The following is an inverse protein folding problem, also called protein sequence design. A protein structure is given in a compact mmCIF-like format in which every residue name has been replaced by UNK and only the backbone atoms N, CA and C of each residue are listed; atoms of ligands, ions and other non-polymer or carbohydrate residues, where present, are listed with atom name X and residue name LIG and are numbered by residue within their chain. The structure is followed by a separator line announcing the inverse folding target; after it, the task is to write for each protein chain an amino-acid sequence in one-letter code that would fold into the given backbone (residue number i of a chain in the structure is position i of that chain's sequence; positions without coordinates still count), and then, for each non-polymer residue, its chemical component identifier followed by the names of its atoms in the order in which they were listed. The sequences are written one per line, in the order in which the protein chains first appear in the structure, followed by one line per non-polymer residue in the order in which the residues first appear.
data_IF_121466540410
#
_entry.id   IF_121466540410
#
_cell.length_a   1.000
_cell.length_b   1.000
_cell.length_c   1.000
_cell.angle_alpha   90.00
_cell.angle_beta   90.00
_cell.angle_gamma   90.00
#
_symmetry.space_group_name_H-M   'P 1'
#
loop_
_entity.id
_entity.type
_entity.pdbx_description
1 polymer ?
#
# COMPACT_ATOMS: atom_id res chain seq x y z
N UNK A 1 58.91 -50.64 8.47
CA UNK A 1 57.54 -49.75 8.30
C UNK A 1 57.31 -50.34 7.54
N UNK A 2 57.90 -51.08 5.99
CA UNK A 2 57.41 -51.66 4.72
C UNK A 2 57.07 -53.39 5.18
N UNK A 3 58.03 -53.97 6.05
CA UNK A 3 57.76 -55.65 7.05
C UNK A 3 56.45 -55.51 7.78
N UNK A 4 55.84 -54.15 8.70
CA UNK A 4 54.97 -54.23 9.56
C UNK A 4 53.70 -54.38 8.32
N UNK A 5 53.80 -53.60 7.50
CA UNK A 5 52.92 -53.25 6.73
C UNK A 5 52.71 -54.89 5.80
N UNK A 6 53.19 -55.38 5.26
CA UNK A 6 53.05 -56.94 4.83
C UNK A 6 52.79 -58.11 5.36
N UNK A 7 53.08 -57.81 6.94
CA UNK A 7 52.78 -58.79 7.87
C UNK A 7 51.00 -58.36 8.49
N UNK A 8 50.70 -57.13 8.49
CA UNK A 8 49.68 -56.94 9.27
C UNK A 8 48.79 -56.00 8.78
N UNK A 9 49.52 -55.57 7.11
CA UNK A 9 47.94 -54.92 6.11
C UNK A 9 47.19 -55.60 5.99
N UNK A 10 46.03 -55.31 5.78
CA UNK A 10 44.15 -55.31 5.68
C UNK A 10 43.47 -54.99 4.57
N UNK A 11 43.47 -55.44 3.24
CA UNK A 11 42.88 -55.09 2.20
C UNK A 11 42.15 -53.84 2.61
N UNK A 12 42.31 -52.75 1.67
CA UNK A 12 41.32 -51.59 2.27
C UNK A 12 39.90 -52.12 1.54
N UNK A 13 38.79 -51.63 2.87
CA UNK A 13 37.54 -51.98 2.65
C UNK A 13 36.88 -51.01 2.07
N UNK A 14 37.34 -49.87 1.88
CA UNK A 14 36.87 -49.08 1.17
C UNK A 14 36.91 -48.49 -0.04
N UNK A 15 36.30 -48.67 -1.05
CA UNK A 15 36.15 -48.58 -2.51
C UNK A 15 35.69 -46.65 -2.57
N UNK A 16 37.11 -45.95 -3.31
CA UNK A 16 37.16 -44.53 -3.81
C UNK A 16 36.00 -44.89 -5.13
N UNK A 17 34.98 -44.24 -5.22
CA UNK A 17 33.75 -44.20 -5.80
C UNK A 17 34.29 -42.62 -6.14
N UNK A 18 34.84 -42.03 -7.82
CA UNK A 18 34.66 -41.38 -8.04
C UNK A 18 33.64 -40.39 -8.14
N UNK A 19 33.11 -39.83 -7.51
CA UNK A 19 32.02 -38.80 -7.67
C UNK A 19 31.48 -38.64 -8.68
N UNK A 20 31.01 -38.75 -9.69
CA UNK A 20 30.68 -38.34 -11.08
C UNK A 20 29.07 -37.83 -11.11
N UNK A 21 28.54 -38.56 -10.21
CA UNK A 21 27.13 -38.28 -10.00
C UNK A 21 26.76 -37.29 -9.15
N UNK A 22 27.25 -36.74 -8.36
CA UNK A 22 27.07 -35.67 -7.47
C UNK A 22 26.75 -34.14 -7.44
N UNK A 23 27.36 -34.14 -9.20
CA UNK A 23 27.34 -32.80 -9.87
C UNK A 23 25.77 -32.56 -10.16
N UNK A 24 25.29 -33.77 -10.89
CA UNK A 24 23.95 -33.93 -11.43
C UNK A 24 22.98 -33.28 -10.34
N UNK A 25 22.98 -34.26 -9.01
CA UNK A 25 22.09 -33.93 -8.13
C UNK A 25 21.94 -32.15 -7.66
N UNK A 26 22.86 -31.70 -8.14
CA UNK A 26 22.96 -30.12 -7.54
C UNK A 26 22.63 -29.23 -8.88
N UNK A 27 22.05 -30.15 -9.77
CA UNK A 27 21.35 -28.71 -11.16
C UNK A 27 20.13 -28.55 -9.88
N UNK A 28 19.93 -27.56 -9.10
CA UNK A 28 18.25 -27.12 -9.26
C UNK A 28 17.64 -27.04 -10.75
N UNK A 29 16.84 -27.62 -10.66
CA UNK A 29 15.96 -27.19 -11.60
C UNK A 29 15.41 -25.94 -11.43
N UNK A 30 15.56 -25.49 -12.28
CA UNK A 30 15.43 -23.88 -12.99
C UNK A 30 13.81 -23.69 -12.93
N UNK A 31 12.88 -24.07 -11.90
CA UNK A 31 11.33 -23.75 -12.23
C UNK A 31 11.41 -22.62 -12.71
N UNK A 32 10.75 -22.77 -14.17
CA UNK A 32 10.67 -22.02 -15.41
C UNK A 32 9.42 -21.50 -14.37
N UNK A 33 9.59 -19.92 -14.55
CA UNK A 33 8.74 -19.22 -13.85
C UNK A 33 7.52 -19.33 -14.78
N UNK A 34 6.40 -19.39 -14.41
CA UNK A 34 4.99 -19.53 -14.44
C UNK A 34 3.89 -18.06 -14.44
N UNK A 35 3.01 -17.47 -15.17
CA UNK A 35 2.23 -16.22 -15.06
C UNK A 35 1.27 -16.49 -13.96
N UNK A 36 1.29 -14.95 -13.21
CA UNK A 36 0.26 -16.00 -11.67
C UNK A 36 -0.73 -14.21 -11.99
N UNK A 37 -1.69 -14.52 -11.98
CA UNK A 37 -2.83 -13.53 -11.22
C UNK A 37 -2.81 -13.37 -9.66
N UNK A 38 -2.58 -12.30 -8.78
CA UNK A 38 -2.33 -12.29 -7.73
C UNK A 38 -3.14 -11.11 -7.19
N UNK A 39 -4.22 -11.70 -6.31
CA UNK A 39 -5.05 -10.73 -5.69
C UNK A 39 -5.27 -10.46 -4.24
N UNK A 40 -4.90 -9.68 -3.76
CA UNK A 40 -5.05 -8.72 -2.03
C UNK A 40 -6.77 -8.47 -1.57
N UNK A 41 -7.93 -9.20 -1.30
CA UNK A 41 -8.88 -8.57 -0.70
C UNK A 41 -9.06 -7.45 0.18
N UNK A 42 -9.96 -6.70 0.66
CA UNK A 42 -10.02 -5.48 1.51
C UNK A 42 -10.42 -6.45 3.15
N UNK A 43 -10.81 -7.51 3.34
CA UNK A 43 -11.03 -8.37 4.04
C UNK A 43 -9.68 -9.32 4.42
N UNK A 44 -8.71 -8.93 3.90
CA UNK A 44 -7.09 -9.62 4.01
C UNK A 44 -6.50 -11.20 3.41
N UNK A 45 -7.47 -11.86 2.13
CA UNK A 45 -7.56 -12.80 1.83
C UNK A 45 -6.05 -12.60 0.69
N UNK A 46 -5.60 -13.25 0.48
CA UNK A 46 -4.55 -13.34 -0.50
C UNK A 46 -4.48 -14.89 -1.61
N UNK A 47 -4.72 -14.31 -2.71
CA UNK A 47 -5.34 -15.51 -3.71
C UNK A 47 -4.21 -15.41 -4.66
N UNK A 48 -3.56 -16.61 -5.19
CA UNK A 48 -2.74 -16.77 -6.27
C UNK A 48 -3.72 -17.56 -7.44
N UNK A 49 -3.73 -17.42 -8.80
CA UNK A 49 -4.69 -18.03 -9.72
C UNK A 49 -4.06 -17.59 -11.37
N UNK A 50 -4.30 -18.48 -11.94
CA UNK A 50 -4.01 -18.18 -13.53
C UNK A 50 -4.74 -16.91 -13.83
N UNK A 51 -3.91 -16.05 -14.94
CA UNK A 51 -4.63 -14.77 -14.81
C UNK A 51 -5.66 -15.06 -15.91
N UNK A 52 -5.87 -16.30 -16.25
CA UNK A 52 -7.16 -16.56 -17.89
C UNK A 52 -8.79 -16.82 -16.78
N UNK A 53 -8.59 -17.02 -15.16
CA UNK A 53 -9.20 -16.97 -14.02
C UNK A 53 -9.81 -15.46 -13.83
N UNK A 54 -9.34 -14.55 -14.08
CA UNK A 54 -9.64 -12.72 -14.44
C UNK A 54 -11.14 -13.03 -15.30
N UNK A 55 -11.01 -13.41 -16.39
CA UNK A 55 -11.95 -13.70 -17.57
C UNK A 55 -13.43 -14.05 -17.32
N UNK A 56 -13.05 -15.10 -16.03
CA UNK A 56 -14.12 -16.01 -15.72
C UNK A 56 -15.41 -15.17 -14.55
N UNK A 57 -14.23 -14.85 -14.20
CA UNK A 57 -15.06 -13.22 -12.61
C UNK A 57 -15.58 -12.71 -13.02
N UNK A 58 -15.08 -11.74 -14.52
CA UNK A 58 -16.07 -11.01 -14.80
C UNK A 58 -16.99 -10.93 -15.53
N UNK A 59 -17.69 -12.24 -15.49
CA UNK A 59 -18.76 -12.52 -16.48
C UNK A 59 -19.97 -13.14 -15.13
N UNK A 60 -19.64 -12.98 -14.06
CA UNK A 60 -20.80 -13.65 -13.09
C UNK A 60 -21.26 -12.42 -12.53
N UNK A 61 -22.65 -12.15 -12.45
CA UNK A 61 -23.38 -11.02 -12.31
C UNK A 61 -23.26 -11.03 -10.68
N UNK A 62 -22.89 -10.21 -10.15
CA UNK A 62 -22.71 -9.93 -8.56
C UNK A 62 -21.25 -9.31 -8.31
N UNK A 63 -21.11 -8.32 -7.72
CA UNK A 63 -19.67 -7.81 -7.18
C UNK A 63 -19.06 -8.74 -6.25
N UNK A 64 -18.43 -9.14 -5.97
CA UNK A 64 -17.72 -10.13 -5.43
C UNK A 64 -17.77 -9.45 -3.35
N UNK A 65 -18.72 -10.41 -2.79
CA UNK A 65 -18.52 -9.79 -1.32
C UNK A 65 -17.37 -9.13 -0.50
N UNK A 66 -16.11 -9.00 -1.21
CA UNK A 66 -15.00 -9.20 -0.57
C UNK A 66 -13.66 -8.70 -1.80
N UNK A 67 -14.22 -7.49 -2.27
CA UNK A 67 -13.08 -7.04 -3.73
C UNK A 67 -11.76 -6.81 -3.14
N UNK A 68 -11.01 -7.66 -4.19
CA UNK A 68 -9.92 -7.29 -4.34
C UNK A 68 -9.57 -5.49 -4.20
N UNK A 69 -8.64 -5.44 -3.20
CA UNK A 69 -8.07 -3.96 -3.15
C UNK A 69 -6.01 -3.74 -3.94
N UNK A 70 -6.00 -4.89 -4.07
CA UNK A 70 -4.56 -5.62 -4.75
C UNK A 70 -5.00 -6.36 -6.16
N UNK A 71 -3.97 -6.29 -7.04
CA UNK A 71 -4.35 -7.12 -8.19
C UNK A 71 -3.08 -6.69 -8.90
N UNK A 72 -2.02 -7.99 -9.03
CA UNK A 72 -0.65 -8.43 -9.87
C UNK A 72 -0.87 -8.93 -10.89
N UNK A 73 -0.80 -8.86 -12.01
CA UNK A 73 -0.32 -9.98 -13.03
C UNK A 73 0.95 -9.69 -13.11
N UNK A 74 1.54 -11.15 -12.92
CA UNK A 74 3.02 -11.33 -12.37
C UNK A 74 3.76 -12.65 -12.49
N UNK A 75 4.40 -13.08 -12.16
CA UNK A 75 5.40 -14.84 -12.46
C UNK A 75 5.05 -14.95 -10.65
N UNK A 76 5.76 -16.16 -11.04
CA UNK A 76 5.88 -17.36 -9.83
C UNK A 76 6.97 -17.26 -9.19
N UNK A 77 8.16 -16.48 -9.65
CA UNK A 77 9.50 -16.15 -9.34
C UNK A 77 9.44 -14.67 -8.55
N UNK A 78 8.54 -13.98 -8.79
CA UNK A 78 8.17 -12.54 -8.01
C UNK A 78 8.15 -12.73 -6.48
N UNK A 79 8.60 -11.75 -5.80
CA UNK A 79 8.32 -11.65 -4.62
C UNK A 79 7.27 -10.30 -4.34
N UNK A 80 6.38 -11.11 -3.39
CA UNK A 80 5.63 -9.53 -2.76
C UNK A 80 6.10 -9.02 -1.58
N UNK A 81 5.86 -7.86 -1.68
CA UNK A 81 6.18 -6.83 -0.55
C UNK A 81 5.01 -6.20 0.61
N UNK A 82 4.87 -6.79 1.81
CA UNK A 82 3.77 -6.28 2.10
C UNK A 82 4.51 -5.43 3.48
N UNK A 83 4.16 -4.01 2.97
CA UNK A 83 4.41 -2.66 4.17
C UNK A 83 3.20 -2.59 5.27
N UNK A 84 3.85 -2.98 6.85
CA UNK A 84 2.27 -2.63 7.52
C UNK A 84 2.71 -1.71 8.33
N UNK A 85 1.62 -1.19 9.11
CA UNK A 85 1.12 0.16 10.01
C UNK A 85 2.46 0.00 11.25
N UNK A 86 3.33 -0.97 11.65
CA UNK A 86 4.36 -1.09 12.58
C UNK A 86 5.45 -0.78 11.67
N UNK A 87 5.80 -0.54 10.83
CA UNK A 87 6.90 0.15 10.28
C UNK A 87 8.09 -1.24 9.34
N UNK A 88 7.19 -2.44 9.27
CA UNK A 88 7.47 -3.47 9.26
C UNK A 88 7.54 -3.74 7.67
N UNK A 89 8.50 -4.44 6.86
CA UNK A 89 8.42 -5.42 5.58
C UNK A 89 8.17 -7.07 5.53
N UNK A 90 7.39 -7.34 5.05
CA UNK A 90 7.46 -9.12 5.32
C UNK A 90 7.33 -9.19 3.33
N UNK A 91 8.14 -10.79 3.23
CA UNK A 91 8.51 -10.96 1.80
C UNK A 91 7.68 -12.38 1.92
N UNK A 92 7.07 -12.30 0.65
CA UNK A 92 6.30 -13.94 0.20
C UNK A 92 6.82 -13.81 -1.17
N UNK A 93 7.73 -15.22 -1.51
CA UNK A 93 7.80 -15.43 -2.69
C UNK A 93 6.23 -15.83 -3.71
N UNK A 94 6.07 -15.59 -4.45
CA UNK A 94 4.30 -15.64 -5.62
C UNK A 94 4.10 -17.29 -5.63
N UNK A 95 5.42 -17.83 -5.82
CA UNK A 95 5.62 -19.13 -6.33
C UNK A 95 5.39 -20.24 -4.81
N UNK A 96 5.49 -19.84 -3.67
CA UNK A 96 5.05 -20.24 -2.35
C UNK A 96 3.42 -20.47 -2.07
N UNK A 97 3.04 -18.94 -2.91
CA UNK A 97 1.20 -19.45 -2.50
C UNK A 97 0.56 -20.45 -3.59
N UNK A 98 -0.36 -21.59 -2.64
CA UNK A 98 -0.90 -22.16 -2.79
C UNK A 98 -1.95 -21.77 -4.17
N UNK A 99 -1.94 -22.37 -5.12
CA UNK A 99 -2.93 -22.03 -6.68
C UNK A 99 -4.13 -22.37 -5.94
N UNK A 100 -5.08 -21.21 -6.84
CA UNK A 100 -6.69 -21.47 -6.39
C UNK A 100 -7.31 -20.46 -7.42
N UNK A 101 -7.49 -21.65 -8.58
CA UNK A 101 -8.36 -21.61 -9.58
C UNK A 101 -9.94 -21.38 -9.78
N UNK A 102 -10.69 -21.99 -8.56
CA UNK A 102 -12.41 -21.84 -8.65
C UNK A 102 -12.65 -20.55 -8.30
N UNK A 103 -13.95 -19.89 -8.68
CA UNK A 103 -14.38 -18.41 -8.79
C UNK A 103 -14.37 -18.60 -7.06
N UNK A 104 -15.02 -19.96 -6.61
CA UNK A 104 -15.42 -19.21 -4.89
C UNK A 104 -14.30 -19.53 -4.09
N UNK A 105 -12.73 -19.74 -4.37
CA UNK A 105 -12.27 -19.79 -3.45
C UNK A 105 -11.50 -18.22 -3.27
N UNK A 106 -11.92 -18.29 -1.89
CA UNK A 106 -11.53 -16.65 -1.21
C UNK A 106 -9.72 -16.10 -1.02
N UNK A 107 -9.29 -17.66 -1.16
CA UNK A 107 -7.77 -17.11 -0.48
C UNK A 107 -7.24 -17.54 0.46
N UNK A 108 -6.18 -17.35 0.63
CA UNK A 108 -5.30 -17.86 2.36
C UNK A 108 -5.36 -16.40 2.93
N UNK A 109 -5.86 -16.52 4.47
CA UNK A 109 -5.60 -14.94 5.29
C UNK A 109 -4.57 -15.00 5.07
N UNK A 110 -3.68 -13.69 5.39
CA UNK A 110 -2.83 -12.76 4.83
C UNK A 110 -1.57 -13.55 6.53
N UNK A 111 -2.13 -13.92 7.97
CA UNK A 111 -1.90 -14.29 9.04
C UNK A 111 -1.57 -15.48 8.99
N UNK A 112 -1.88 -16.55 7.85
CA UNK A 112 -1.60 -18.16 7.92
C UNK A 112 -0.53 -18.19 6.93
N UNK A 113 -0.30 -16.68 6.09
CA UNK A 113 1.03 -17.21 4.71
C UNK A 113 2.05 -16.16 5.35
N UNK A 114 2.09 -15.21 6.19
CA UNK A 114 3.32 -14.18 6.72
C UNK A 114 3.54 -14.63 8.05
N UNK A 115 4.89 -15.58 8.44
CA UNK A 115 5.07 -16.12 9.27
C UNK A 115 5.47 -14.61 10.43
N UNK A 116 4.86 -14.86 11.82
CA UNK A 116 5.47 -13.89 12.52
C UNK A 116 4.38 -12.52 12.56
N UNK A 117 3.67 -12.27 11.59
CA UNK A 117 2.82 -11.08 10.81
C UNK A 117 1.79 -11.12 12.73
N UNK A 118 2.00 -9.86 13.91
CA UNK A 118 0.87 -9.57 14.58
C UNK A 118 -0.67 -8.95 14.77
N UNK A 119 -1.04 -9.69 15.97
CA UNK A 119 -2.43 -10.07 15.81
C UNK A 119 -3.53 -8.35 15.20
N UNK A 120 -2.96 -7.50 15.36
CA UNK A 120 -3.30 -5.77 14.96
C UNK A 120 -2.54 -5.30 13.81
N UNK A 121 -1.92 -6.24 13.31
CA UNK A 121 -0.64 -5.51 12.62
C UNK A 121 -1.45 -5.67 11.00
N UNK A 122 -1.75 -4.43 10.69
CA UNK A 122 -2.20 -4.37 9.00
C UNK A 122 -1.04 -4.22 7.85
N UNK A 123 -1.52 -4.52 6.55
CA UNK A 123 -0.92 -4.31 5.46
C UNK A 123 -1.28 -2.87 4.64
N UNK A 124 -0.11 -1.74 4.89
CA UNK A 124 -1.06 -0.36 4.42
C UNK A 124 -0.19 -0.17 3.17
N UNK A 125 0.53 -1.17 2.42
CA UNK A 125 1.20 -1.53 1.18
C UNK A 125 1.49 -2.39 0.54
N UNK A 126 0.93 -2.86 -0.43
CA UNK A 126 1.37 -4.09 -1.12
C UNK A 126 2.58 -3.99 -2.60
N UNK A 127 3.54 -4.77 -2.64
CA UNK A 127 4.22 -4.17 -4.24
C UNK A 127 4.94 -5.62 -4.22
N UNK A 128 4.87 -5.76 -5.58
CA UNK A 128 5.27 -7.44 -6.29
C UNK A 128 6.28 -6.78 -7.40
N UNK A 129 7.50 -7.74 -7.04
CA UNK A 129 8.68 -7.37 -7.76
C UNK A 129 9.86 -8.07 -8.12
N UNK A 130 10.22 -8.34 -8.77
CA UNK A 130 12.01 -9.09 -8.45
C UNK A 130 12.91 -8.29 -7.91
N UNK A 131 14.02 -9.38 -7.25
CA UNK A 131 14.92 -8.24 -6.62
C UNK A 131 15.89 -7.44 -7.45
N UNK A 132 16.04 -7.86 -9.05
CA UNK A 132 16.43 -6.94 -10.08
C UNK A 132 15.38 -5.56 -10.63
N UNK A 133 14.51 -5.58 -10.74
CA UNK A 133 13.38 -4.74 -10.57
C UNK A 133 12.97 -4.22 -9.89
N UNK A 134 13.46 -4.10 -8.61
CA UNK A 134 13.52 -3.38 -7.54
C UNK A 134 14.71 -2.17 -7.25
N UNK A 135 15.75 -2.70 -8.72
CA UNK A 135 16.65 -1.31 -8.92
C UNK A 135 16.41 -0.50 -9.90
N UNK A 136 15.19 -0.63 -10.73
CA UNK A 136 14.73 0.42 -11.36
C UNK A 136 12.90 0.69 -11.31
N UNK A 137 12.59 0.26 -9.99
CA UNK A 137 11.51 0.76 -9.43
C UNK A 137 11.91 2.48 -8.76
N UNK A 138 11.15 3.49 -9.09
CA UNK A 138 11.14 4.45 -7.97
C UNK A 138 11.08 4.56 -6.55
N UNK A 139 11.78 5.69 -6.28
CA UNK A 139 11.65 6.05 -4.70
C UNK A 139 10.38 5.44 -4.20
N UNK A 140 10.29 4.91 -2.75
CA UNK A 140 9.45 5.27 -2.32
C UNK A 140 8.91 6.16 -1.16
N UNK A 141 7.70 7.17 -1.23
CA UNK A 141 7.89 7.80 -0.13
C UNK A 141 6.54 7.31 1.02
N UNK A 142 7.24 6.96 2.27
CA UNK A 142 6.39 6.42 3.61
C UNK A 142 5.99 7.37 4.19
N UNK A 143 4.70 7.51 4.45
CA UNK A 143 4.53 8.32 5.38
C UNK A 143 3.96 8.46 6.80
N UNK A 144 3.75 8.59 7.56
CA UNK A 144 3.35 8.07 8.99
C UNK A 144 2.00 8.80 9.42
N UNK A 145 1.29 8.36 10.25
CA UNK A 145 0.15 8.84 11.04
C UNK A 145 0.24 10.60 11.31
N UNK A 146 1.43 10.60 11.40
CA UNK A 146 1.74 11.96 12.32
C UNK A 146 3.07 12.72 11.94
N UNK A 147 2.47 12.75 10.23
CA UNK A 147 2.76 13.69 9.53
C UNK A 147 4.59 13.59 8.94
N UNK A 148 5.27 12.49 9.53
CA UNK A 148 6.55 12.06 8.99
C UNK A 148 6.70 11.73 7.89
N UNK A 149 7.73 11.99 7.24
CA UNK A 149 7.94 11.23 5.88
C UNK A 149 9.55 10.47 6.00
N UNK A 150 9.53 9.70 4.74
CA UNK A 150 10.69 8.82 4.76
C UNK A 150 10.47 8.16 3.24
N UNK A 151 12.12 9.31 2.40
CA UNK A 151 11.98 8.66 0.99
C UNK A 151 13.21 7.45 0.83
N UNK A 152 13.15 6.59 0.53
CA UNK A 152 14.06 5.76 -0.34
C UNK A 152 13.78 4.77 -1.22
N UNK A 153 14.57 4.45 -1.57
CA UNK A 153 14.96 3.67 -2.93
C UNK A 153 14.09 2.26 -2.85
N UNK A 154 13.49 1.96 -3.56
CA UNK A 154 13.29 0.37 -3.66
C UNK A 154 14.00 -0.41 -3.96
N UNK A 155 15.26 -0.26 -3.81
CA UNK A 155 16.18 -1.30 -3.74
C UNK A 155 16.79 -1.27 -2.63
N UNK A 156 16.34 -0.14 -1.58
CA UNK A 156 16.89 -0.54 -0.15
C UNK A 156 16.25 -2.27 0.59
N UNK A 157 14.22 -2.39 -0.30
CA UNK A 157 14.37 -3.61 0.39
C UNK A 157 14.12 -5.37 -0.46
N UNK A 158 15.70 -4.72 -0.87
CA UNK A 158 15.55 -6.34 -1.90
C UNK A 158 16.43 -6.85 -0.59
N UNK A 159 16.09 -7.64 0.39
CA UNK A 159 17.05 -8.04 1.81
C UNK A 159 16.21 -9.64 1.89
N UNK A 160 17.21 -10.14 2.11
CA UNK A 160 17.06 -11.67 2.08
C UNK A 160 16.30 -12.44 3.11
N UNK A 161 15.33 -11.66 3.88
CA UNK A 161 14.99 -12.11 5.61
C UNK A 161 13.46 -11.78 4.76
N UNK A 162 12.68 -12.83 5.38
CA UNK A 162 11.20 -12.84 5.39
C UNK A 162 10.74 -11.92 5.69
N UNK A 163 10.96 -11.31 7.17
CA UNK A 163 10.15 -10.24 7.95
C UNK A 163 11.66 -9.57 8.29
N UNK A 164 11.68 -7.72 8.13
CA UNK A 164 12.43 -7.23 8.31
C UNK A 164 11.57 -5.27 8.81
N UNK A 165 12.45 -4.74 9.40
CA UNK A 165 11.91 -3.38 9.81
C UNK A 165 11.95 -2.40 8.26
N UNK A 166 10.90 -2.11 7.84
CA UNK A 166 11.06 -0.38 6.71
C UNK A 166 11.27 0.29 6.91
N UNK A 167 10.71 0.70 8.28
CA UNK A 167 10.92 2.62 8.74
C UNK A 167 10.88 2.27 10.20
N UNK A 168 12.01 2.98 10.39
CA UNK A 168 11.41 3.60 12.40
C UNK A 168 10.80 4.93 12.60
N UNK A 169 9.40 3.64 12.89
CA UNK A 169 8.92 4.42 13.89
C UNK A 169 8.82 5.26 15.08
N UNK A 170 7.87 6.65 15.43
CA UNK A 170 8.53 7.39 16.66
C UNK A 170 7.51 6.68 17.80
N UNK A 171 7.29 6.39 18.77
CA UNK A 171 6.34 6.33 19.78
C UNK A 171 5.34 6.66 19.39
N UNK A 172 4.21 5.90 19.41
CA UNK A 172 2.84 6.09 19.24
C UNK A 172 2.46 6.74 17.99
N UNK A 173 3.49 5.90 16.87
CA UNK A 173 3.59 6.57 15.71
C UNK A 173 2.94 5.56 14.38
N UNK A 174 2.17 5.57 13.49
CA UNK A 174 2.12 4.55 12.57
C UNK A 174 1.94 5.07 11.05
N UNK A 175 2.48 3.78 10.44
CA UNK A 175 2.96 3.85 8.72
C UNK A 175 1.26 3.65 8.31
N UNK A 176 0.94 4.90 8.02
CA UNK A 176 -0.39 5.49 7.37
C UNK A 176 -0.45 5.43 5.58
N UNK A 177 1.37 5.49 4.83
CA UNK A 177 0.42 5.00 3.46
C UNK A 177 2.03 5.13 2.82
N UNK A 178 2.27 4.18 1.64
CA UNK A 178 3.23 4.15 0.88
C UNK A 178 3.22 4.66 -0.61
N UNK A 179 3.63 5.42 -1.36
CA UNK A 179 3.29 6.14 -1.90
C UNK A 179 4.72 5.73 -3.48
N UNK A 180 4.53 5.07 -4.93
CA UNK A 180 5.86 4.90 -5.67
C UNK A 180 5.50 6.61 -6.08
N UNK A 181 7.23 7.41 -5.81
CA UNK A 181 6.79 8.85 -6.15
C UNK A 181 7.79 9.02 -7.08
N UNK A 182 7.33 10.21 -7.58
CA UNK A 182 7.53 10.68 -9.10
C UNK A 182 8.69 12.59 -8.15
N UNK A 183 9.78 12.26 -8.14
CA UNK A 183 10.66 13.20 -7.64
C UNK A 183 10.40 14.32 -8.02
N UNK A 184 10.10 15.14 -9.53
CA UNK A 184 9.88 16.21 -10.15
C UNK A 184 8.65 16.85 -10.28
N UNK A 185 7.42 15.86 -9.40
CA UNK A 185 5.94 16.20 -8.94
C UNK A 185 6.11 16.68 -7.28
N UNK A 186 5.01 17.30 -6.93
CA UNK A 186 5.20 18.06 -5.56
C UNK A 186 3.78 16.93 -4.54
N UNK A 187 4.16 17.16 -3.26
CA UNK A 187 3.44 16.32 -2.42
C UNK A 187 2.21 16.85 -2.29
N UNK A 188 0.98 16.64 -2.02
CA UNK A 188 0.10 17.05 -1.39
C UNK A 188 -0.40 16.01 0.02
N UNK A 189 -0.42 16.72 1.47
CA UNK A 189 -1.01 15.47 2.49
C UNK A 189 -1.86 16.82 2.99
N UNK A 190 -2.66 15.87 3.53
CA UNK A 190 -4.40 16.81 4.21
C UNK A 190 -4.42 15.44 5.32
N UNK A 191 -4.71 16.63 6.48
CA UNK A 191 -5.14 15.76 7.86
C UNK A 191 -6.69 15.88 8.32
N UNK A 192 -6.99 14.78 9.21
CA UNK A 192 -8.16 14.94 9.72
C UNK A 192 -8.88 15.82 9.98
N UNK A 193 -8.40 17.06 10.52
CA UNK A 193 -8.97 18.34 10.84
C UNK A 193 -9.20 18.97 9.24
N UNK A 194 -8.39 18.48 7.90
CA UNK A 194 -8.50 19.10 7.21
C UNK A 194 -7.81 20.16 6.73
N UNK A 195 -6.33 20.65 7.29
CA UNK A 195 -5.29 20.66 6.96
C UNK A 195 -4.38 20.40 5.96
N UNK A 196 -4.00 21.38 4.74
CA UNK A 196 -3.59 20.93 3.78
C UNK A 196 -2.22 21.77 3.79
N UNK A 197 -0.82 20.54 3.18
CA UNK A 197 -0.14 21.37 2.68
C UNK A 197 0.70 20.72 1.31
N UNK A 198 1.11 21.39 0.26
CA UNK A 198 1.75 21.08 -0.76
C UNK A 198 3.04 21.01 -0.30
N UNK A 199 4.05 20.42 -1.14
CA UNK A 199 5.35 21.14 -1.25
C UNK A 199 5.99 19.96 -2.58
N UNK A 200 7.53 20.71 -2.65
CA UNK A 200 7.61 19.41 -4.01
C UNK A 200 8.62 18.46 -3.60
N UNK A 201 8.22 17.40 -3.78
CA UNK A 201 9.15 15.83 -3.53
C UNK A 201 10.62 16.11 -3.00
N UNK A 202 11.33 16.87 -3.96
CA UNK A 202 12.52 16.63 -3.98
C UNK A 202 12.88 17.43 -2.17
N UNK A 203 11.82 18.02 -1.73
CA UNK A 203 12.50 18.35 -0.39
C UNK A 203 12.26 17.46 0.46
N UNK A 204 12.32 16.03 0.27
CA UNK A 204 12.67 15.07 1.06
C UNK A 204 13.76 14.41 0.51
N UNK A 205 14.75 14.13 1.90
CA UNK A 205 16.08 13.78 1.44
C UNK A 205 15.70 12.11 1.17
N UNK A 206 16.84 11.55 0.10
CA UNK A 206 16.52 9.94 0.35
C UNK A 206 17.72 9.71 1.12
N UNK A 207 16.93 8.31 1.59
CA UNK A 207 17.59 7.67 3.28
C UNK A 207 17.11 6.53 3.28
N UNK A 208 18.18 5.84 3.92
CA UNK A 208 18.19 4.03 3.94
C UNK A 208 17.00 3.81 4.77
N UNK A 209 16.65 2.13 4.39
CA UNK A 209 15.75 1.72 4.63
C UNK A 209 15.34 1.95 6.63
N UNK A 210 16.15 2.00 7.29
CA UNK A 210 16.03 1.95 8.67
C UNK A 210 15.89 3.12 9.86
N UNK A 211 15.74 4.56 8.70
CA UNK A 211 15.60 5.95 9.10
C UNK A 211 14.60 6.15 9.62
N UNK A 212 14.29 6.88 10.84
CA UNK A 212 13.07 7.72 11.28
C UNK A 212 11.90 8.67 10.42
N UNK A 213 12.53 9.07 9.01
CA UNK A 213 12.56 9.92 8.22
C UNK A 213 12.70 11.42 8.72
N UNK A 214 11.70 12.92 7.85
CA UNK A 214 11.50 13.76 8.39
C UNK A 214 10.28 14.36 8.21
N UNK A 215 9.81 15.74 8.83
CA UNK A 215 8.79 15.76 9.41
C UNK A 215 8.15 16.49 7.90
N UNK A 216 6.72 16.28 7.55
CA UNK A 216 6.15 16.06 6.97
C UNK A 216 5.58 17.27 6.79
N UNK A 217 4.51 17.48 7.97
CA UNK A 217 3.78 18.26 8.31
C UNK A 217 3.38 18.32 9.71
N UNK A 218 3.22 19.95 9.97
CA UNK A 218 3.03 20.10 11.65
C UNK A 218 1.92 19.67 11.91
N UNK A 219 1.20 18.43 12.73
CA UNK A 219 -0.12 18.18 13.16
C UNK A 219 -0.05 18.94 15.02
N UNK A 220 -1.60 19.36 14.91
CA UNK A 220 -1.99 19.33 16.20
C UNK A 220 -2.32 18.02 16.98
N UNK A 221 -1.62 18.09 18.69
CA UNK A 221 -1.34 16.40 18.96
C UNK A 221 -3.00 14.84 18.69
N UNK A 222 -3.30 15.72 18.38
CA UNK A 222 -4.80 15.11 18.49
C UNK A 222 -4.97 14.65 16.58
N UNK A 223 -4.33 15.42 15.85
CA UNK A 223 -4.73 15.39 14.31
C UNK A 223 -3.61 14.31 13.71
N UNK A 224 -4.10 13.74 12.31
CA UNK A 224 -3.32 12.40 11.88
C UNK A 224 -3.52 13.09 10.41
N UNK A 225 -2.34 12.33 9.44
CA UNK A 225 -2.74 12.31 8.05
C UNK A 225 -3.81 11.45 7.49
N UNK A 226 -4.89 12.24 6.78
CA UNK A 226 -5.93 11.12 6.21
C UNK A 226 -5.32 11.12 4.62
N UNK A 227 -4.69 11.67 4.59
CA UNK A 227 -4.51 11.75 2.59
C UNK A 227 -3.08 11.75 2.14
N UNK A 228 -2.52 11.04 1.17
CA UNK A 228 -1.30 11.88 0.92
C UNK A 228 -1.25 11.46 -0.58
N UNK A 229 -1.04 12.28 -1.63
CA UNK A 229 -0.68 11.75 -3.09
C UNK A 229 0.15 12.92 -4.07
N UNK A 230 -0.10 12.54 -4.59
CA UNK A 230 0.57 13.23 -6.18
C UNK A 230 -0.17 13.72 -7.08
N UNK A 231 -0.95 14.70 -7.17
CA UNK A 231 -1.81 15.74 -7.65
C UNK A 231 -1.11 15.88 -9.23
N UNK A 232 -1.83 15.73 -10.53
CA UNK A 232 -1.81 16.55 -11.76
C UNK A 232 -2.03 18.08 -11.58
N UNK A 233 -1.42 19.09 -12.27
CA UNK A 233 -2.58 20.45 -12.67
C UNK A 233 -4.01 20.57 -12.48
N UNK A 234 -4.13 19.33 -13.59
CA UNK A 234 -5.87 19.33 -14.34
C UNK A 234 -6.33 18.26 -12.85
N UNK A 235 -6.02 18.19 -12.00
CA UNK A 235 -7.31 16.97 -10.80
C UNK A 235 -7.42 17.57 -9.90
N UNK A 236 -8.64 17.59 -9.05
CA UNK A 236 -9.33 18.26 -7.97
C UNK A 236 -9.23 16.82 -7.01
N UNK A 237 -9.42 17.32 -5.69
CA UNK A 237 -9.59 17.00 -4.87
C UNK A 237 -11.02 17.11 -4.43
N UNK A 238 -11.48 15.51 -4.33
CA UNK A 238 -12.62 15.36 -3.86
C UNK A 238 -12.80 15.29 -2.40
N UNK A 239 -13.32 16.18 -1.44
CA UNK A 239 -13.64 15.95 -0.22
C UNK A 239 -15.05 15.92 0.03
N UNK A 240 -14.52 14.57 1.52
CA UNK A 240 -16.32 14.68 2.42
C UNK A 240 -15.91 14.76 3.64
N UNK A 241 -16.61 15.68 4.60
CA UNK A 241 -17.10 15.40 5.82
C UNK A 241 -17.84 14.37 6.23
N UNK A 242 -17.61 14.08 7.69
CA UNK A 242 -18.21 12.79 8.53
C UNK A 242 -19.51 13.18 8.44
N UNK A 243 -19.86 14.52 8.23
CA UNK A 243 -21.33 15.26 8.05
C UNK A 243 -22.18 15.05 7.09
N UNK A 244 -21.57 14.05 6.19
CA UNK A 244 -22.06 13.97 4.43
C UNK A 244 -22.01 15.48 3.75
N UNK A 245 -21.30 16.21 4.23
CA UNK A 245 -20.73 17.60 3.29
C UNK A 245 -19.45 17.50 2.04
N UNK A 246 -19.71 17.69 1.16
CA UNK A 246 -18.62 17.73 -0.36
C UNK A 246 -18.44 18.26 -0.63
N UNK A 247 -17.59 18.41 -1.79
CA UNK A 247 -16.81 19.49 -2.59
C UNK A 247 -15.87 18.88 -3.47
N UNK A 248 -16.04 19.26 -4.54
CA UNK A 248 -14.42 19.38 -5.31
C UNK A 248 -13.12 20.71 -5.11
N UNK A 249 -12.33 20.33 -5.25
CA UNK A 249 -11.34 21.44 -5.09
C UNK A 249 -10.09 21.40 -6.02
N UNK A 250 -10.12 22.81 -7.22
CA UNK A 250 -8.73 22.37 -7.77
C UNK A 250 -7.55 22.04 -6.96
N UNK A 251 -6.82 21.25 -7.54
CA UNK A 251 -5.66 21.30 -6.57
C UNK A 251 -4.55 22.33 -7.09
N UNK A 252 -4.67 23.66 -8.27
CA UNK A 252 -4.16 24.47 -8.06
C UNK A 252 -4.62 25.66 -7.13
N UNK A 253 -5.58 25.11 -6.84
CA UNK A 253 -5.90 26.21 -5.29
C UNK A 253 -4.78 26.46 -3.97
N UNK A 254 -3.83 25.34 -3.90
CA UNK A 254 -3.07 24.82 -3.26
C UNK A 254 -1.96 25.52 -3.64
N UNK A 255 -1.32 26.52 -2.86
CA UNK A 255 0.17 27.42 -3.00
C UNK A 255 1.62 26.46 -2.66
N UNK A 256 2.77 26.06 -3.47
CA UNK A 256 3.39 25.15 -2.94
C UNK A 256 4.12 26.20 -1.55
N UNK A 257 4.15 25.13 -0.39
CA UNK A 257 4.95 25.73 0.34
C UNK A 257 6.04 24.78 1.09
N UNK A 258 6.96 25.67 2.14
CA UNK A 258 8.01 24.54 2.33
C UNK A 258 8.01 23.68 3.19
N UNK A 259 7.91 22.39 3.41
CA UNK A 259 8.04 21.24 3.96
C UNK A 259 7.70 21.22 5.79
N UNK A 260 6.87 20.92 6.29
CA UNK A 260 7.44 20.42 7.64
C UNK A 260 6.31 21.70 8.53
N UNK A 261 5.85 23.00 7.39
CA UNK A 261 4.85 23.74 8.12
C UNK A 261 3.45 23.30 8.69
N UNK A 262 2.62 23.84 9.32
CA UNK A 262 1.20 23.29 9.36
C UNK A 262 0.23 23.34 7.85
N UNK A 263 0.52 23.34 6.84
CA UNK A 263 -0.19 23.87 5.67
C UNK A 263 -1.28 25.23 6.21
N UNK A 264 -2.32 24.90 5.74
CA UNK A 264 -3.90 25.94 5.17
C UNK A 264 -4.61 25.13 5.15
N UNK A 265 -5.80 25.48 5.63
CA UNK A 265 -7.34 24.74 5.75
C UNK A 265 -7.86 24.60 4.13
N UNK A 266 -8.38 23.16 4.05
CA UNK A 266 -8.89 22.87 3.13
C UNK A 266 -10.77 23.12 2.67
N UNK A 267 -11.21 23.26 4.26
CA UNK A 267 -12.77 23.04 4.77
C UNK A 267 -13.14 24.19 5.56
N UNK A 268 -14.30 24.95 5.42
CA UNK A 268 -14.92 25.30 6.05
C UNK A 268 -15.38 24.95 7.41
N UNK A 269 -15.56 24.72 8.41
CA UNK A 269 -16.33 24.22 9.39
C UNK A 269 -17.08 24.79 9.87
N UNK A 270 -18.18 25.02 9.78
CA UNK A 270 -19.16 25.73 10.62
C UNK A 270 -19.25 25.92 12.78
N UNK A 271 -19.49 27.05 13.30
CA UNK A 271 -19.62 26.98 14.26
C UNK A 271 -20.62 26.13 15.07
N UNK A 272 -21.58 25.92 14.22
CA UNK A 272 -22.85 24.92 14.47
C UNK A 272 -22.60 23.52 14.49
N UNK A 273 -21.07 22.89 14.25
CA UNK A 273 -20.86 21.34 13.76
C UNK A 273 -21.66 21.06 12.58
N UNK A 274 -22.81 21.79 11.93
CA UNK A 274 -24.00 20.85 11.01
C UNK A 274 -23.72 20.43 9.39
N UNK A 275 -22.20 21.37 9.09
CA UNK A 275 -21.02 20.66 8.22
C UNK A 275 -19.73 19.64 8.84
N UNK A 276 -19.80 19.81 9.83
CA UNK A 276 -19.00 18.91 10.44
C UNK A 276 -17.95 19.38 11.09
N UNK A 277 -16.89 18.27 11.03
CA UNK A 277 -15.63 19.25 12.43
C UNK A 277 -14.22 18.45 11.93
N UNK A 278 -14.40 17.22 10.44
CA UNK A 278 -12.99 16.98 10.01
C UNK A 278 -13.15 16.24 8.77
N UNK A 279 -12.54 15.89 8.27
CA UNK A 279 -12.42 15.23 6.93
C UNK A 279 -13.11 14.00 7.06
N UNK A 280 -13.78 12.89 6.59
CA UNK A 280 -13.95 11.70 6.35
C UNK A 280 -13.14 10.83 5.66
N UNK A 281 -13.08 11.69 4.49
CA UNK A 281 -12.78 11.25 3.03
C UNK A 281 -12.33 11.66 1.92
N UNK A 282 -11.53 11.49 0.77
CA UNK A 282 -10.31 12.66 0.23
C UNK A 282 -10.20 11.30 -0.82
N UNK A 283 -10.63 11.93 -2.50
CA UNK A 283 -10.07 11.27 -3.45
C UNK A 283 -9.97 12.04 -4.30
N UNK A 284 -8.85 11.61 -5.39
CA UNK A 284 -8.36 12.57 -6.19
C UNK A 284 -8.92 12.46 -7.70
N UNK A 285 -9.94 13.34 -8.16
CA UNK A 285 -10.70 13.05 -9.18
C UNK A 285 -9.62 13.69 -10.71
N UNK A 286 -9.57 12.56 -11.55
CA UNK A 286 -8.55 13.00 -12.62
C UNK A 286 -8.99 12.87 -14.02
N UNK A 287 -10.30 12.62 -14.32
CA UNK A 287 -11.44 12.26 -15.27
C UNK A 287 -12.90 13.26 -15.16
N UNK A 288 -13.28 13.65 -16.16
CA UNK A 288 -14.57 14.12 -16.03
C UNK A 288 -15.70 12.47 -15.56
N UNK A 289 -16.25 12.88 -14.86
CA UNK A 289 -17.67 11.35 -15.10
C UNK A 289 -17.20 10.62 -14.51
N UNK A 290 -15.92 10.30 -13.22
CA UNK A 290 -15.68 9.66 -12.81
C UNK A 290 -16.97 9.10 -11.49
N UNK A 291 -16.75 7.93 -11.62
CA UNK A 291 -17.71 7.76 -10.14
C UNK A 291 -17.00 7.46 -8.85
N UNK A 292 -18.10 8.38 -7.98
CA UNK A 292 -17.89 8.55 -6.06
C UNK A 292 -18.64 7.54 -5.67
N UNK A 293 -18.06 6.68 -4.80
CA UNK A 293 -18.84 5.55 -3.59
C UNK A 293 -18.62 6.57 -2.43
N UNK A 294 -19.69 6.94 -1.60
CA UNK A 294 -19.64 7.77 -0.57
C UNK A 294 -19.80 6.42 0.76
N UNK A 295 -18.99 6.45 1.29
CA UNK A 295 -19.51 5.11 2.45
C UNK A 295 -19.40 5.49 3.30
N UNK A 296 -20.53 5.33 4.30
CA UNK A 296 -21.16 5.36 5.36
C UNK A 296 -21.24 3.79 6.38
N UNK A 297 -21.29 4.35 8.11
CA UNK A 297 -20.86 3.48 8.84
C UNK A 297 -22.01 2.20 8.55
N UNK A 298 -23.02 2.67 8.54
CA UNK A 298 -24.20 1.59 8.62
C UNK A 298 -25.13 1.57 7.74
N UNK A 299 -25.41 2.63 6.78
CA UNK A 299 -26.03 3.20 5.64
C UNK A 299 -24.69 2.26 4.21
N UNK A 300 -26.06 1.90 3.23
CA UNK A 300 -25.63 1.78 1.81
C UNK A 300 -24.68 2.65 1.09
N UNK A 301 -23.84 2.38 0.92
CA UNK A 301 -23.04 3.53 0.16
C UNK A 301 -23.39 4.37 -0.95
N UNK A 302 -23.38 5.89 -1.17
CA UNK A 302 -24.33 6.05 -2.13
C UNK A 302 -23.19 6.23 -3.07
N UNK A 303 -23.53 6.60 -4.13
CA UNK A 303 -22.88 6.70 -5.65
C UNK A 303 -23.47 7.53 -5.96
N UNK A 304 -22.25 8.41 -6.73
CA UNK A 304 -22.28 9.93 -7.58
C UNK A 304 -21.71 10.15 -8.76
N UNK A 305 -21.86 10.47 -9.72
CA UNK A 305 -20.88 11.08 -10.53
C UNK A 305 -20.14 12.01 -9.74
N UNK A 306 -18.99 12.38 -10.11
CA UNK A 306 -18.06 13.37 -9.67
C UNK A 306 -18.14 14.88 -10.04
N UNK A 307 -19.00 14.89 -11.53
CA UNK A 307 -19.37 16.23 -11.93
C UNK A 307 -20.71 16.53 -11.30
N UNK A 308 -21.36 15.96 -10.16
CA UNK A 308 -22.19 16.32 -9.49
C UNK A 308 -21.95 17.33 -7.95
N UNK A 309 -20.96 16.55 -8.04
CA UNK A 309 -20.53 17.06 -6.93
C UNK A 309 -19.82 18.74 -6.93
N UNK A 310 -19.93 19.91 -6.37
CA UNK A 310 -19.74 21.11 -6.61
C UNK A 310 -18.49 21.55 -6.68
N UNK A 311 -18.36 22.47 -7.46
CA UNK A 311 -16.55 23.19 -7.72
C UNK A 311 -16.73 24.32 -6.55
N UNK A 312 -15.66 23.95 -5.82
CA UNK A 312 -15.71 25.40 -4.68
C UNK A 312 -14.33 25.44 -4.43
N UNK A 313 -13.87 26.84 -3.79
CA UNK A 313 -12.74 27.09 -3.15
C UNK A 313 -12.09 26.04 -2.05
N UNK A 314 -10.74 26.14 -1.63
CA UNK A 314 -10.36 25.32 -0.38
C UNK A 314 -10.85 25.68 0.89
N UNK A 315 -11.45 27.21 1.08
CA UNK A 315 -12.23 28.38 1.78
C UNK A 315 -13.38 27.79 1.91
N UNK A 316 -14.46 27.27 1.30
CA UNK A 316 -15.94 26.60 1.29
C UNK A 316 -16.07 26.12 1.87
N UNK A 317 -17.35 25.98 2.02
CA UNK A 317 -17.58 24.93 3.62
C UNK A 317 -18.22 23.00 2.59
N UNK A 318 -18.76 23.38 1.45
CA UNK A 318 -18.76 21.83 0.70
C UNK A 318 -20.67 22.63 0.56
N UNK A 319 -21.72 20.92 0.20
CA UNK A 319 -22.75 20.89 0.43
C UNK A 319 -22.80 19.54 1.03
N UNK A 320 -24.36 19.49 1.41
CA UNK A 320 -24.54 18.05 2.04
C UNK A 320 -25.09 17.20 0.72
N UNK A 321 -24.33 16.00 0.77
CA UNK A 321 -25.00 15.03 -0.75
C UNK A 321 -25.24 13.26 0.10
N UNK A 322 -24.84 13.80 1.31
CA UNK A 322 -25.52 12.23 2.72
C UNK A 322 -25.96 12.99 3.64
N UNK A 323 -27.14 12.25 4.26
CA UNK A 323 -27.63 12.90 5.62
C UNK A 323 -27.16 11.70 6.37
N UNK A 324 -25.54 12.05 6.82
CA UNK A 324 -25.28 11.53 8.18
C UNK A 324 -26.37 11.93 9.40
N UNK A 325 -26.83 11.19 10.24
CA UNK A 325 -28.12 11.57 11.17
C UNK A 325 -27.35 9.99 11.98
N UNK A 326 -27.90 11.09 13.57
CA UNK A 326 -27.04 10.13 14.43
C UNK A 326 -25.55 9.55 14.22
N UNK A 327 -25.69 8.04 14.42
CA UNK A 327 -24.07 7.70 14.58
C UNK A 327 -23.52 6.91 13.22
N UNK A 328 -24.68 7.62 12.19
CA UNK A 328 -24.47 6.91 10.52
C UNK A 328 -23.44 8.15 10.24
N UNK A 329 -22.32 8.02 10.16
CA UNK A 329 -20.93 8.79 9.82
C UNK A 329 -20.95 8.66 8.24
N UNK A 330 -20.24 9.51 7.77
CA UNK A 330 -19.47 9.14 6.39
C UNK A 330 -18.36 8.95 7.02
N UNK A 331 -17.92 7.68 6.79
CA UNK A 331 -16.27 6.37 7.11
C UNK A 331 -14.89 6.65 5.99
N UNK A 332 -15.11 7.10 4.81
CA UNK A 332 -14.54 7.41 3.46
C UNK A 332 -15.18 7.64 2.64
N UNK A 333 -14.40 7.41 1.14
CA UNK A 333 -14.81 8.06 -0.36
C UNK A 333 -13.52 6.94 -0.89
N UNK A 334 -14.40 6.57 -2.17
CA UNK A 334 -13.54 5.74 -2.96
C UNK A 334 -14.18 6.13 -4.32
N UNK A 335 -12.99 6.13 -5.50
CA UNK A 335 -13.42 6.11 -6.93
C UNK A 335 -13.74 4.86 -7.44
N UNK A 336 -14.61 4.36 -8.55
CA UNK A 336 -15.31 3.13 -8.76
C UNK A 336 -15.06 3.26 -10.40
#
# INVERSE_FOLDING_TARGET
LQAVADQFGDDRRTTIEEVHNVVEALVKEEKVAEEALVTFSREGYLRRSWPKAKKAAQTEDGQPDDPPVYSFETDTDHTLFFFTDLGNCYQLNVGALPEMNKPKDRGSLLSGVLAGLETDEKPVYLMCATAEELNTLPDLLFVTARGQLKRSAASEYAVKRSKFGALNLREGDSLHAVLSLDVSSDVLMISETGMCIRFHADQVPAMGRVSGGVKGMTLDPSDRILWVGQPAAADQLLLFTERGFGKRVPYTDYEPQARGGKGVKTFYYQKSGSNGSRIAGVALVTEAGQNVVIHQKTSQPTQLSADEIILQSKQDRGMPYVMALMDDTVTGVSLA
#
